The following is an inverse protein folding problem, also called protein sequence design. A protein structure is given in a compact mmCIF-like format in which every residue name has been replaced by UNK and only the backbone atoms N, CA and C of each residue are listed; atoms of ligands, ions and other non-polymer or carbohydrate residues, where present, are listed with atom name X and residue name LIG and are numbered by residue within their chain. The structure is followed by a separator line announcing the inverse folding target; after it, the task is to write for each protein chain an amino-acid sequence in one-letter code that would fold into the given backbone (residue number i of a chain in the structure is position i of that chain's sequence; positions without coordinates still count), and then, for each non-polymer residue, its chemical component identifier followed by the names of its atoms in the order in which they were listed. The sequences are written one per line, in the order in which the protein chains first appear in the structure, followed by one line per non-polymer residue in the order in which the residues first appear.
data_IF_865416388427
#
_entry.id   IF_865416388427
#
_cell.length_a   1.000
_cell.length_b   1.000
_cell.length_c   1.000
_cell.angle_alpha   90.00
_cell.angle_beta   90.00
_cell.angle_gamma   90.00
#
_symmetry.space_group_name_H-M   'P 1'
#
loop_
_entity.id
_entity.type
_entity.pdbx_description
1 polymer ?
#
# COMPACT_ATOMS: atom_id res chain seq x y z
N UNK A 1 -15.91 19.85 -38.25
CA UNK A 1 -14.51 20.26 -37.63
C UNK A 1 -14.84 19.81 -36.19
N UNK A 2 -14.51 18.65 -35.84
CA UNK A 2 -14.63 18.57 -33.99
C UNK A 2 -14.10 17.22 -33.37
N UNK A 3 -12.55 17.46 -33.75
CA UNK A 3 -11.54 16.26 -33.24
C UNK A 3 -10.36 17.17 -32.21
N UNK A 4 -9.90 18.04 -32.10
CA UNK A 4 -8.92 19.11 -31.54
C UNK A 4 -9.39 18.99 -30.15
N UNK A 5 -10.78 19.67 -30.02
CA UNK A 5 -10.93 19.69 -28.49
C UNK A 5 -10.63 18.63 -27.67
N UNK A 6 -11.11 17.30 -27.92
CA UNK A 6 -11.60 16.35 -27.09
C UNK A 6 -9.88 15.99 -26.76
N UNK A 7 -8.73 16.00 -27.52
CA UNK A 7 -7.60 15.43 -27.13
C UNK A 7 -6.84 16.74 -26.31
N UNK A 8 -6.93 17.67 -26.66
CA UNK A 8 -6.46 18.69 -25.54
C UNK A 8 -7.36 18.72 -24.11
N UNK A 9 -8.65 18.52 -23.74
CA UNK A 9 -9.15 18.36 -22.72
C UNK A 9 -8.34 16.76 -22.11
N UNK A 10 -7.77 15.42 -22.65
CA UNK A 10 -7.40 14.48 -22.47
C UNK A 10 -6.21 15.06 -21.87
N UNK A 11 -5.15 15.92 -22.73
CA UNK A 11 -3.97 15.87 -22.28
C UNK A 11 -3.86 16.71 -20.80
N UNK A 12 -4.71 17.65 -20.56
CA UNK A 12 -4.77 18.77 -19.53
C UNK A 12 -5.12 17.43 -18.21
N UNK A 13 -6.72 16.61 -18.19
CA UNK A 13 -6.08 15.52 -17.54
C UNK A 13 -5.17 14.98 -17.25
N UNK A 14 -4.57 14.41 -18.03
CA UNK A 14 -3.15 13.47 -17.97
C UNK A 14 -1.74 14.55 -17.18
N UNK A 15 -2.13 15.91 -17.75
CA UNK A 15 -1.04 16.60 -16.80
C UNK A 15 -1.69 16.59 -15.16
N UNK A 16 -2.84 17.24 -14.94
CA UNK A 16 -3.61 17.17 -13.30
C UNK A 16 -3.19 15.89 -13.06
N UNK A 17 -3.62 14.87 -13.64
CA UNK A 17 -3.60 13.28 -12.69
C UNK A 17 -1.96 13.38 -12.20
N UNK A 18 -1.00 13.43 -12.94
CA UNK A 18 1.10 13.21 -13.35
C UNK A 18 1.25 14.19 -12.20
N UNK A 19 0.38 15.20 -11.63
CA UNK A 19 0.72 16.24 -10.73
C UNK A 19 0.05 15.74 -9.45
N UNK A 20 -0.79 15.38 -9.56
CA UNK A 20 -1.46 14.87 -8.36
C UNK A 20 -0.69 13.77 -7.65
N UNK A 21 -0.21 12.63 -8.70
CA UNK A 21 0.33 11.15 -8.06
C UNK A 21 2.12 12.24 -7.73
N UNK A 22 2.43 13.11 -8.44
CA UNK A 22 3.47 13.32 -8.19
C UNK A 22 3.67 14.04 -6.52
N UNK A 23 2.80 14.89 -6.26
CA UNK A 23 2.37 15.66 -4.99
C UNK A 23 2.07 14.30 -3.83
N UNK A 24 1.28 13.39 -4.02
CA UNK A 24 0.98 11.97 -3.35
C UNK A 24 1.99 11.76 -2.86
N UNK A 25 3.43 11.30 -3.75
CA UNK A 25 4.53 10.88 -4.04
C UNK A 25 5.40 11.53 -2.80
N UNK A 26 5.41 13.24 -3.01
CA UNK A 26 6.48 14.46 -2.03
C UNK A 26 6.04 14.04 -0.85
N UNK A 27 4.91 13.90 -0.86
CA UNK A 27 4.05 14.14 0.67
C UNK A 27 4.13 13.16 1.52
N UNK A 28 4.42 11.75 1.23
CA UNK A 28 4.53 10.67 2.28
C UNK A 28 5.93 10.03 1.48
N UNK A 29 7.36 10.59 1.01
CA UNK A 29 8.54 10.55 0.69
C UNK A 29 9.12 10.05 1.54
N UNK A 30 9.31 10.60 2.95
CA UNK A 30 9.84 10.68 4.33
C UNK A 30 9.13 8.97 5.14
N UNK A 31 8.13 8.86 5.03
CA UNK A 31 7.58 7.63 5.56
C UNK A 31 7.57 6.43 4.57
N UNK A 32 8.00 6.75 3.31
CA UNK A 32 8.19 5.76 2.56
C UNK A 32 9.53 4.75 2.50
N UNK A 33 10.49 6.23 2.53
CA UNK A 33 11.94 6.11 2.57
C UNK A 33 12.46 5.30 4.35
N UNK A 34 11.51 5.51 5.29
CA UNK A 34 11.93 4.57 6.29
C UNK A 34 11.09 3.58 6.28
N UNK A 35 9.74 3.21 5.55
CA UNK A 35 9.45 1.97 5.21
C UNK A 35 10.48 0.96 4.65
N UNK A 36 10.63 1.72 4.01
CA UNK A 36 11.80 0.91 2.50
C UNK A 36 13.00 0.59 3.40
N UNK A 37 13.80 1.13 4.34
CA UNK A 37 14.94 1.04 5.35
C UNK A 37 14.63 -0.03 5.99
N UNK A 38 13.43 0.21 6.81
CA UNK A 38 12.55 -0.94 7.77
C UNK A 38 12.51 -2.56 6.97
N UNK A 39 12.36 -2.59 6.10
CA UNK A 39 12.32 -3.67 4.43
C UNK A 39 10.62 -3.66 5.10
N UNK A 40 9.73 -3.05 5.52
CA UNK A 40 8.51 -2.69 5.63
C UNK A 40 7.64 -2.88 3.99
N UNK A 41 6.26 -2.94 3.87
CA UNK A 41 5.88 -3.00 2.84
C UNK A 41 4.78 -1.94 2.65
N UNK A 42 5.15 -1.13 1.81
CA UNK A 42 3.93 0.08 1.49
C UNK A 42 2.57 -0.13 0.69
N UNK A 43 1.74 0.14 0.77
CA UNK A 43 0.15 -0.29 -0.14
C UNK A 43 -0.22 1.33 -0.21
N UNK A 44 -0.57 1.74 -1.44
CA UNK A 44 -0.84 3.22 -1.48
C UNK A 44 -2.49 2.58 -1.61
N UNK A 45 -3.36 3.49 -1.13
CA UNK A 45 -4.86 3.10 -0.91
C UNK A 45 -5.58 4.68 -1.07
N UNK A 46 -5.14 5.54 -1.31
CA UNK A 46 -5.51 6.71 -1.65
C UNK A 46 -4.32 8.37 -1.70
N UNK A 47 -4.98 9.58 -2.02
CA UNK A 47 -4.12 10.22 -1.65
C UNK A 47 -3.70 10.90 -0.12
N UNK A 48 -2.68 11.14 -0.07
CA UNK A 48 -1.91 10.85 0.91
C UNK A 48 -2.09 9.64 2.10
N UNK A 49 -2.76 8.42 1.58
CA UNK A 49 -2.96 7.10 2.43
C UNK A 49 -2.21 5.61 2.04
N UNK A 50 -1.60 5.66 3.49
CA UNK A 50 -0.83 4.64 2.57
C UNK A 50 -0.85 3.36 4.14
N UNK A 51 -0.79 2.33 3.23
CA UNK A 51 -1.10 1.42 4.96
C UNK A 51 0.52 0.31 4.73
N UNK A 52 1.33 1.20 5.97
CA UNK A 52 2.47 0.34 6.02
C UNK A 52 2.63 -1.18 6.86
N UNK A 53 3.03 -2.24 6.26
CA UNK A 53 3.05 -3.22 7.06
C UNK A 53 4.25 -3.71 7.51
N UNK A 54 4.74 -3.95 8.58
CA UNK A 54 5.84 -4.73 9.19
C UNK A 54 5.75 -5.85 8.97
N UNK A 55 6.69 -7.01 8.50
CA UNK A 55 6.66 -8.27 8.13
C UNK A 55 7.08 -9.17 9.47
N UNK A 56 7.57 -8.62 10.74
CA UNK A 56 7.49 -8.82 12.37
C UNK A 56 6.14 -8.93 12.59
N UNK A 57 5.46 -8.39 12.40
CA UNK A 57 3.58 -8.49 12.98
C UNK A 57 3.58 -9.98 12.12
N UNK A 58 3.33 -9.91 10.98
CA UNK A 58 3.17 -10.85 9.97
C UNK A 58 3.81 -12.32 10.88
N UNK A 59 4.96 -12.57 11.47
CA UNK A 59 5.35 -13.39 11.70
C UNK A 59 4.95 -13.87 13.08
N UNK A 60 4.69 -12.93 13.81
CA UNK A 60 4.11 -13.37 15.34
C UNK A 60 3.06 -13.95 15.07
N UNK A 61 2.06 -12.92 14.44
CA UNK A 61 0.47 -13.74 13.82
C UNK A 61 0.50 -15.18 13.63
N UNK A 62 1.30 -15.57 12.76
CA UNK A 62 1.29 -16.82 12.21
C UNK A 62 1.78 -17.79 13.06
N UNK A 63 3.12 -17.52 14.25
CA UNK A 63 3.19 -18.12 15.12
C UNK A 63 2.39 -18.31 16.60
N UNK A 64 1.69 -17.58 16.78
CA UNK A 64 0.78 -17.71 17.06
C UNK A 64 -0.42 -18.47 17.12
N UNK A 65 -0.91 -18.29 15.55
CA UNK A 65 -2.02 -19.71 15.03
C UNK A 65 -1.06 -21.08 14.96
N UNK A 66 0.34 -21.39 14.58
CA UNK A 66 0.37 -22.53 14.82
C UNK A 66 0.60 -22.82 16.27
N UNK A 67 1.27 -22.06 17.48
CA UNK A 67 0.97 -22.31 18.96
C UNK A 67 -0.23 -22.64 19.13
N UNK A 68 -1.34 -22.28 18.67
CA UNK A 68 -2.77 -22.21 19.31
C UNK A 68 -3.19 -23.40 18.37
N UNK A 69 -2.60 -23.93 17.55
CA UNK A 69 -2.98 -25.31 16.52
C UNK A 69 -2.62 -26.63 17.21
N UNK A 70 -2.20 -26.75 18.18
CA UNK A 70 -1.55 -27.68 19.18
C UNK A 70 -2.14 -28.01 20.22
N UNK A 71 -3.44 -27.59 20.61
CA UNK A 71 -4.43 -27.87 21.38
C UNK A 71 -5.73 -29.03 20.73
N UNK A 72 -5.25 -29.67 19.88
CA UNK A 72 -6.87 -29.78 19.23
C UNK A 72 -6.56 -31.13 19.05
N UNK A 73 -5.71 -32.07 19.15
CA UNK A 73 -5.86 -33.78 19.23
C UNK A 73 -5.44 -34.16 20.23
N UNK A 74 -6.26 -34.23 21.52
CA UNK A 74 -5.92 -35.24 22.43
C UNK A 74 -7.16 -35.42 23.50
N UNK A 75 -8.45 -35.38 22.72
CA UNK A 75 -9.99 -35.97 23.52
C UNK A 75 -10.58 -36.59 23.04
N UNK A 76 -9.94 -37.85 22.54
CA UNK A 76 -11.15 -38.89 22.40
C UNK A 76 -10.17 -39.99 22.60
N UNK A 77 -10.01 -40.92 23.88
CA UNK A 77 -10.14 -42.06 24.14
C UNK A 77 -10.92 -42.47 25.46
#
# INVERSE_FOLDING_TARGET
MHVQSINGISGIKTRLARLIDRADDELCMDQDEWAYRLGWTVERTGFGARRYRNPLFDLQKAERIYAGGDVGENVAA
#
